data_IF_749681667016
#
_entry.id   IF_749681667016
#
_cell.length_a   1.000
_cell.length_b   1.000
_cell.length_c   1.000
_cell.angle_alpha   90.00
_cell.angle_beta   90.00
_cell.angle_gamma   90.00
#
_symmetry.space_group_name_H-M   'P 1'
#
loop_
_entity.id
_entity.type
_entity.pdbx_description
1 polymer ?
#
# COMPACT_ATOMS: atom_id res chain seq x y z
N UNK A 1 -13.83 -19.67 17.54
CA UNK A 1 -13.91 -20.08 16.17
C UNK A 1 -13.34 -19.86 15.29
N UNK A 2 -11.73 -20.51 14.56
CA UNK A 2 -11.00 -20.52 13.78
C UNK A 2 -11.94 -19.64 12.37
N UNK A 3 -11.21 -18.56 12.71
CA UNK A 3 -11.61 -17.11 11.29
C UNK A 3 -11.03 -17.83 10.28
N UNK A 4 -11.25 -18.24 9.33
CA UNK A 4 -10.44 -18.07 7.89
C UNK A 4 -10.50 -17.06 6.98
N UNK A 5 -9.58 -15.87 7.87
CA UNK A 5 -9.08 -15.13 7.13
C UNK A 5 -7.61 -15.15 6.06
N UNK A 6 -8.02 -14.92 4.94
CA UNK A 6 -7.04 -14.77 4.18
C UNK A 6 -6.53 -13.25 3.58
N UNK A 7 -5.56 -13.00 3.87
CA UNK A 7 -4.54 -11.48 3.08
C UNK A 7 -4.16 -12.10 1.75
N UNK A 8 -4.46 -11.92 0.60
CA UNK A 8 -4.09 -11.91 -0.51
C UNK A 8 -2.67 -11.84 -1.10
N UNK A 9 -1.96 -11.96 -1.81
CA UNK A 9 -0.74 -12.31 -2.50
C UNK A 9 -1.11 -11.08 -3.21
N UNK A 10 0.43 -10.28 -3.64
CA UNK A 10 0.04 -9.34 -4.57
C UNK A 10 -0.43 -9.46 -6.14
N UNK A 11 -0.07 -10.41 -6.68
CA UNK A 11 -0.41 -11.35 -7.76
C UNK A 11 -1.75 -11.58 -7.94
N UNK A 12 -2.80 -11.72 -6.79
CA UNK A 12 -4.19 -12.07 -6.41
C UNK A 12 -4.67 -11.46 -7.99
N UNK A 13 -5.96 -12.13 -8.50
CA UNK A 13 -6.85 -11.20 -9.44
C UNK A 13 -7.38 -10.00 -8.31
N UNK A 14 -6.96 -8.90 -9.23
CA UNK A 14 -7.86 -7.70 -8.65
C UNK A 14 -8.94 -6.92 -9.69
N UNK A 15 -9.94 -6.75 -8.79
CA UNK A 15 -11.10 -5.98 -9.67
C UNK A 15 -11.17 -4.80 -10.34
N UNK A 16 -10.16 -3.96 -9.80
CA UNK A 16 -9.60 -2.59 -10.13
C UNK A 16 -8.15 -2.17 -9.41
N UNK A 17 -7.45 -1.52 -10.05
CA UNK A 17 -6.52 -0.67 -9.40
C UNK A 17 -6.92 0.99 -9.09
N UNK A 18 -6.90 1.53 -7.97
CA UNK A 18 -7.09 3.18 -7.46
C UNK A 18 -5.78 3.89 -7.64
N UNK A 19 -5.93 4.92 -8.11
CA UNK A 19 -5.62 5.95 -7.95
C UNK A 19 -5.60 7.14 -7.47
N UNK A 20 -5.27 7.95 -6.60
CA UNK A 20 -5.79 9.23 -6.14
C UNK A 20 -4.74 10.26 -6.83
N UNK A 21 -5.51 11.08 -7.53
CA UNK A 21 -4.95 11.75 -8.93
C UNK A 21 -4.19 13.48 -8.08
N UNK A 22 -3.07 13.55 -8.64
CA UNK A 22 -2.10 14.73 -8.46
C UNK A 22 -2.87 15.80 -8.54
N UNK A 23 -2.59 17.08 -7.84
CA UNK A 23 -3.41 18.26 -8.02
C UNK A 23 -2.07 19.47 -7.31
N UNK A 24 -3.15 20.54 -7.20
CA UNK A 24 -2.10 21.83 -6.72
C UNK A 24 -2.04 21.79 -5.02
N UNK A 25 -2.64 21.12 -4.35
CA UNK A 25 -2.17 20.65 -2.74
C UNK A 25 -1.64 19.03 -2.87
N UNK A 26 -1.01 18.50 -3.92
CA UNK A 26 -0.18 17.09 -3.42
C UNK A 26 1.34 17.75 -3.50
N UNK A 27 1.72 17.16 -2.78
CA UNK A 27 3.51 17.48 -3.15
C UNK A 27 4.21 17.38 -4.47
N UNK A 28 3.24 17.34 -5.23
CA UNK A 28 3.59 17.00 -6.61
C UNK A 28 3.01 18.82 -7.28
N UNK A 29 2.76 19.52 -6.46
CA UNK A 29 2.12 20.90 -7.44
C UNK A 29 3.65 21.21 -7.73
N UNK A 30 5.00 21.17 -7.42
CA UNK A 30 6.26 22.35 -8.37
C UNK A 30 6.04 21.50 -9.51
N UNK A 31 5.92 20.82 -9.57
CA UNK A 31 6.31 19.37 -11.07
C UNK A 31 4.63 18.67 -11.67
N UNK A 32 3.84 19.37 -11.48
CA UNK A 32 2.44 18.43 -11.94
C UNK A 32 2.44 18.76 -13.17
N UNK A 33 3.25 19.54 -14.15
CA UNK A 33 3.19 19.32 -15.56
C UNK A 33 4.12 18.13 -16.28
N UNK A 34 5.39 17.33 -15.38
CA UNK A 34 5.92 16.48 -15.84
C UNK A 34 5.04 14.45 -14.94
N UNK A 35 4.29 15.38 -13.81
CA UNK A 35 3.90 14.12 -13.16
C UNK A 35 2.10 14.17 -13.47
N UNK A 36 1.46 14.76 -14.27
CA UNK A 36 0.01 14.40 -15.11
C UNK A 36 0.04 13.54 -16.06
N UNK A 37 0.79 13.92 -16.48
CA UNK A 37 1.38 12.95 -18.08
C UNK A 37 1.73 11.40 -17.72
N UNK A 38 2.72 11.13 -16.29
CA UNK A 38 2.81 10.14 -15.85
C UNK A 38 1.67 9.40 -15.43
N UNK A 39 0.86 9.59 -14.83
CA UNK A 39 -0.36 9.31 -14.37
C UNK A 39 -1.63 9.21 -15.55
N UNK A 40 -1.80 9.95 -16.33
CA UNK A 40 -2.17 9.66 -17.13
C UNK A 40 -1.77 8.48 -18.30
N UNK A 41 -0.76 8.40 -18.44
CA UNK A 41 0.05 7.10 -18.64
C UNK A 41 -0.30 5.69 -18.79
N UNK A 42 0.00 5.70 -16.95
CA UNK A 42 -0.44 4.92 -15.82
C UNK A 42 -2.08 4.36 -15.77
N UNK A 43 -2.83 5.30 -15.97
CA UNK A 43 -3.60 5.18 -16.07
C UNK A 43 -4.59 4.54 -17.81
N UNK A 44 -4.12 4.97 -18.71
CA UNK A 44 -4.07 4.40 -19.79
C UNK A 44 -3.69 3.29 -19.97
N UNK A 45 -2.74 2.96 -19.71
CA UNK A 45 -2.19 1.19 -19.10
C UNK A 45 -3.40 0.20 -18.39
N UNK A 46 -3.58 0.67 -17.59
CA UNK A 46 -4.70 0.02 -16.59
C UNK A 46 -5.57 -0.01 -17.51
N UNK A 47 -6.59 0.47 -17.93
CA UNK A 47 -7.86 0.75 -18.42
C UNK A 47 -7.98 -0.50 -19.88
N UNK A 48 -6.87 -0.65 -20.06
CA UNK A 48 -6.61 -1.64 -20.84
C UNK A 48 -6.87 -2.99 -20.76
N UNK A 49 -6.52 -3.40 -19.81
CA UNK A 49 -6.38 -4.41 -18.62
C UNK A 49 -7.88 -4.47 -17.81
N UNK A 50 -8.08 -3.92 -16.62
CA UNK A 50 -8.86 -3.55 -15.93
C UNK A 50 -9.52 -2.61 -15.38
N UNK A 51 -10.29 -2.41 -14.51
CA UNK A 51 -11.24 -1.12 -14.14
C UNK A 51 -10.03 -0.56 -13.57
N UNK A 52 -10.61 1.21 -13.06
CA UNK A 52 -9.48 2.09 -13.08
C UNK A 52 -10.59 2.85 -11.79
N UNK A 53 -10.30 3.03 -10.10
CA UNK A 53 -11.40 4.11 -9.38
C UNK A 53 -10.30 5.02 -9.29
N UNK A 54 -10.58 6.16 -9.77
CA UNK A 54 -9.96 7.27 -9.46
C UNK A 54 -10.58 8.24 -8.73
N UNK A 55 -9.97 8.68 -7.08
CA UNK A 55 -10.17 9.71 -6.77
C UNK A 55 -9.53 10.54 -6.98
N UNK A 56 -9.92 12.23 -6.75
CA UNK A 56 -9.92 13.28 -7.35
C UNK A 56 -10.89 14.33 -6.59
N UNK A 57 -9.63 15.41 -6.73
CA UNK A 57 -11.21 16.38 -5.92
C UNK A 57 -11.67 17.45 -7.27
N UNK A 58 -11.59 17.07 -8.61
CA UNK A 58 -12.03 17.56 -9.72
C UNK A 58 -11.93 16.54 -11.12
N UNK A 59 -13.61 15.93 -11.25
CA UNK A 59 -13.40 14.71 -11.70
C UNK A 59 -13.17 15.43 -13.31
N UNK A 60 -14.06 16.55 -13.72
CA UNK A 60 -13.92 17.13 -14.70
C UNK A 60 -12.03 17.63 -15.57
N UNK A 61 -11.55 17.79 -14.37
CA UNK A 61 -10.02 18.59 -15.10
C UNK A 61 -9.45 16.67 -14.90
N UNK A 62 -9.91 16.14 -14.47
CA UNK A 62 -9.31 14.43 -14.84
C UNK A 62 -9.62 13.49 -16.01
N UNK A 63 -11.26 14.44 -16.42
CA UNK A 63 -11.48 13.89 -17.62
C UNK A 63 -10.63 14.44 -18.97
N UNK A 64 -10.62 15.90 -18.50
CA UNK A 64 -9.71 16.18 -19.91
C UNK A 64 -8.55 16.36 -19.68
N UNK A 65 -7.66 15.87 -18.99
CA UNK A 65 -6.17 15.79 -19.10
C UNK A 65 -6.31 14.39 -19.64
N UNK A 66 -6.84 12.77 -19.48
CA UNK A 66 -7.44 11.70 -19.75
C UNK A 66 -7.71 11.50 -21.60
N UNK A 67 -8.17 12.26 -21.49
CA UNK A 67 -8.67 12.67 -23.05
C UNK A 67 -9.55 11.96 -23.60
N UNK A 68 -9.46 10.83 -24.74
CA UNK A 68 -10.10 9.46 -25.15
C UNK A 68 -9.98 8.08 -24.51
N UNK A 69 -10.55 7.75 -24.09
CA UNK A 69 -10.42 6.26 -23.01
C UNK A 69 -11.50 5.64 -23.16
N UNK A 70 -11.68 4.22 -22.68
CA UNK A 70 -12.35 3.77 -22.30
C UNK A 70 -13.42 4.02 -20.94
N UNK A 71 -14.26 4.67 -21.55
CA UNK A 71 -15.11 5.36 -19.48
C UNK A 71 -15.58 4.13 -18.97
N UNK A 72 -16.16 3.36 -19.66
CA UNK A 72 -16.96 2.18 -19.03
C UNK A 72 -16.17 1.76 -18.33
N UNK A 73 -14.61 1.72 -18.21
CA UNK A 73 -13.53 0.84 -17.08
C UNK A 73 -13.21 1.89 -16.21
N UNK A 74 -13.86 3.36 -16.47
CA UNK A 74 -13.06 4.10 -15.07
C UNK A 74 -14.76 4.67 -14.44
N UNK A 75 -14.34 4.50 -13.22
CA UNK A 75 -14.78 4.62 -11.99
C UNK A 75 -14.24 6.43 -11.10
N UNK A 76 -14.91 7.50 -11.42
CA UNK A 76 -14.79 8.49 -10.42
C UNK A 76 -15.34 8.74 -8.88
N UNK A 77 -14.63 9.23 -8.39
CA UNK A 77 -15.12 9.34 -7.23
C UNK A 77 -14.47 10.45 -6.54
N UNK A 78 -15.28 11.48 -6.74
CA UNK A 78 -15.15 12.85 -6.25
C UNK A 78 -15.01 13.63 -4.78
N UNK A 79 -14.07 14.23 -4.05
CA UNK A 79 -13.59 13.86 -2.88
C UNK A 79 -12.20 14.26 -2.85
N UNK A 80 -12.25 15.49 -1.84
CA UNK A 80 -10.64 16.27 -1.40
C UNK A 80 -9.77 14.72 -0.66
N UNK A 81 -8.36 15.32 -0.93
CA UNK A 81 -7.58 14.80 -0.96
C UNK A 81 -6.46 15.52 -0.92
N UNK A 82 -5.34 14.70 0.15
CA UNK A 82 -4.32 15.34 0.57
C UNK A 82 -2.52 15.31 -0.28
N UNK A 83 -2.99 13.91 -0.79
CA UNK A 83 -1.44 13.39 -1.25
C UNK A 83 -1.98 12.35 -2.16
N UNK A 84 -0.99 11.20 -2.95
CA UNK A 84 -1.38 10.59 -4.19
C UNK A 84 -1.65 9.02 -4.40
N UNK A 85 -0.49 9.08 -2.58
CA UNK A 85 -0.39 7.59 -2.50
C UNK A 85 -1.10 6.49 -1.48
N UNK A 86 -2.06 6.37 -2.88
CA UNK A 86 -3.30 4.81 -2.99
C UNK A 86 -3.14 3.98 -2.36
N UNK A 87 -1.58 3.41 -2.36
CA UNK A 87 -0.88 2.29 -1.32
C UNK A 87 -0.67 2.30 0.25
N UNK A 88 -0.91 3.16 0.37
CA UNK A 88 -0.77 3.59 1.91
C UNK A 88 -2.09 3.94 2.65
N UNK A 89 -2.93 4.77 2.36
CA UNK A 89 -4.39 5.29 2.28
C UNK A 89 -5.62 4.01 2.08
N UNK A 90 -5.23 3.28 1.23
CA UNK A 90 -6.13 2.58 0.36
C UNK A 90 -6.73 1.64 1.11
N UNK A 91 -7.91 1.27 1.34
CA UNK A 91 -8.32 0.35 2.14
C UNK A 91 -7.49 -1.06 1.67
N UNK A 92 -7.28 -1.98 2.46
CA UNK A 92 -6.41 -3.40 2.39
C UNK A 92 -7.91 -4.42 1.83
N UNK A 93 -7.88 -5.19 1.36
CA UNK A 93 -9.13 -6.45 0.82
C UNK A 93 -8.16 -7.62 1.37
N UNK A 94 -9.09 -8.02 1.83
CA UNK A 94 -8.76 -9.69 2.76
C UNK A 94 -10.18 -10.50 2.37
N UNK A 95 -10.33 -11.74 2.55
CA UNK A 95 -11.20 -12.42 2.85
C UNK A 95 -11.68 -13.19 3.97
N UNK A 96 -12.74 -13.39 4.19
CA UNK A 96 -13.05 -13.96 5.25
C UNK A 96 -14.18 -14.92 5.00
N UNK A 97 -13.86 -15.93 4.93
CA UNK A 97 -14.54 -17.22 5.01
C UNK A 97 -14.88 -17.23 3.38
N UNK A 98 -14.36 -16.92 2.42
CA UNK A 98 -14.20 -16.71 0.96
C UNK A 98 -15.42 -15.08 0.89
N UNK A 99 -15.67 -14.72 2.19
CA UNK A 99 -16.26 -13.18 1.41
C UNK A 99 -15.42 -12.08 1.62
N UNK A 100 -15.16 -11.03 0.38
CA UNK A 100 -14.82 -10.24 0.43
C UNK A 100 -14.54 -8.88 1.59
N UNK A 101 -13.99 -8.58 1.94
CA UNK A 101 -14.35 -7.56 3.19
C UNK A 101 -12.82 -6.49 2.83
N UNK A 102 -12.92 -5.49 2.67
CA UNK A 102 -12.35 -3.81 2.97
C UNK A 102 -12.29 -3.25 4.35
N UNK A 103 -10.88 -3.74 4.77
CA UNK A 103 -10.61 -2.92 5.85
C UNK A 103 -9.71 -1.88 6.37
N UNK A 104 -11.06 -0.76 6.64
CA UNK A 104 -10.87 0.42 6.76
C UNK A 104 -9.17 0.39 7.87
N UNK A 105 -8.35 1.03 7.96
CA UNK A 105 -6.98 1.08 8.63
C UNK A 105 -7.25 2.85 9.20
N UNK A 106 -6.46 3.25 9.97
CA UNK A 106 -6.13 4.42 10.12
C UNK A 106 -4.99 4.85 9.59
N UNK A 107 -4.85 6.03 8.68
CA UNK A 107 -3.99 6.17 7.65
C UNK A 107 -3.11 7.83 8.38
N UNK A 108 -1.92 8.05 9.16
CA UNK A 108 -1.91 9.14 9.76
C UNK A 108 -0.61 9.96 9.71
N UNK A 109 -0.78 10.06 8.03
CA UNK A 109 0.39 10.66 7.02
C UNK A 109 1.93 9.63 7.45
N UNK A 110 2.22 8.83 7.29
CA UNK A 110 3.60 8.30 8.17
C UNK A 110 3.90 8.24 9.33
N UNK A 111 3.36 8.04 10.45
CA UNK A 111 3.77 8.51 11.71
C UNK A 111 4.02 9.60 11.80
N UNK A 112 2.76 10.80 11.48
CA UNK A 112 2.28 12.26 11.37
C UNK A 112 3.04 13.16 11.16
N UNK A 113 4.12 12.65 9.90
CA UNK A 113 4.63 13.77 9.71
C UNK A 113 4.18 14.75 8.63
N UNK A 114 3.16 14.45 7.87
CA UNK A 114 2.39 14.91 6.78
C UNK A 114 0.49 14.78 7.23
N UNK A 115 -0.03 16.02 6.16
CA UNK A 115 -1.47 15.90 6.64
C UNK A 115 -1.84 14.64 6.72
N UNK A 116 -3.26 14.18 6.96
CA UNK A 116 -3.46 13.02 6.31
C UNK A 116 -5.09 12.96 6.65
N UNK A 117 -6.19 14.52 6.94
CA UNK A 117 -7.13 14.76 7.49
C UNK A 117 -8.22 13.95 5.67
N UNK A 118 -7.76 13.80 5.20
CA UNK A 118 -8.62 13.70 3.89
C UNK A 118 -8.15 12.42 3.23
N UNK A 119 -7.24 11.94 3.51
CA UNK A 119 -7.12 10.69 2.61
C UNK A 119 -7.03 9.67 3.67
N UNK A 120 -7.03 9.88 5.34
CA UNK A 120 -7.33 8.46 6.14
C UNK A 120 -9.02 8.47 5.84
N UNK A 121 -9.83 9.57 5.17
CA UNK A 121 -11.06 9.51 4.69
C UNK A 121 -11.77 8.62 4.05
N UNK A 122 -10.41 8.59 2.41
CA UNK A 122 -11.05 7.75 1.29
C UNK A 122 -11.86 6.66 1.69
N UNK A 123 -10.49 5.42 2.09
CA UNK A 123 -12.03 4.60 1.82
C UNK A 123 -12.77 4.49 2.31
N UNK A 124 -13.73 4.89 3.65
CA UNK A 124 -14.92 5.14 4.49
C UNK A 124 -15.86 5.84 3.32
N UNK A 125 -15.26 7.05 2.44
CA UNK A 125 -15.94 7.38 2.08
C UNK A 125 -16.38 7.14 0.57
N UNK A 126 -15.40 5.84 0.47
CA UNK A 126 -15.77 5.28 -1.52
C UNK A 126 -17.02 4.02 -0.56
N UNK A 127 -16.55 3.47 0.20
CA UNK A 127 -17.76 2.70 0.57
C UNK A 127 -18.96 3.65 1.25
N UNK A 128 -18.84 4.64 1.72
CA UNK A 128 -20.43 5.06 1.89
C UNK A 128 -21.07 5.63 0.30
N UNK A 129 -19.86 5.99 -0.46
CA UNK A 129 -20.72 6.29 -1.73
C UNK A 129 -20.72 4.78 -2.71
N UNK A 130 -20.81 3.76 -2.02
CA UNK A 130 -21.21 2.52 -2.71
C UNK A 130 -20.19 1.98 -4.32
N UNK A 131 -19.00 2.51 -3.98
CA UNK A 131 -18.32 2.24 -4.90
C UNK A 131 -18.10 0.78 -5.21
N UNK A 132 -17.77 0.01 -4.24
CA UNK A 132 -17.51 -1.66 -4.18
C UNK A 132 -18.92 -1.99 -4.55
N UNK A 133 -18.89 -3.55 -5.19
CA UNK A 133 -20.15 -4.02 -5.39
C UNK A 133 -20.92 -4.57 -3.89
N UNK A 134 -22.04 -4.94 -4.19
CA UNK A 134 -22.42 -5.26 -2.35
C UNK A 134 -22.16 -6.36 -1.67
N UNK A 135 -21.21 -7.12 -2.78
CA UNK A 135 -20.50 -8.24 -1.80
C UNK A 135 -19.33 -7.56 -1.13
N UNK A 136 -19.01 -6.91 -1.32
CA UNK A 136 -17.56 -6.43 -0.53
C UNK A 136 -18.43 -5.57 0.89
N UNK A 137 -17.53 -6.51 1.96
CA UNK A 137 -18.57 -6.19 3.11
C UNK A 137 -16.95 -5.29 3.64
N UNK A 138 -17.26 -3.77 3.83
CA UNK A 138 -15.78 -2.89 4.59
C UNK A 138 -16.57 -2.83 6.20
N UNK A 139 -15.00 -3.02 6.83
CA UNK A 139 -14.91 -3.12 8.57
C UNK A 139 -14.01 -2.14 8.79
N UNK A 140 -14.31 -1.49 9.78
CA UNK A 140 -13.81 -0.52 10.96
C UNK A 140 -12.47 -1.07 11.59
N UNK A 141 -11.31 -0.72 11.35
CA UNK A 141 -10.03 -1.26 11.90
C UNK A 141 -9.50 -0.51 12.83
N UNK A 142 -10.12 1.08 12.89
CA UNK A 142 -9.83 1.95 13.79
C UNK A 142 -10.16 1.40 15.35
N UNK A 143 -8.97 1.84 16.08
CA UNK A 143 -7.62 2.95 16.00
C UNK A 143 -6.51 2.31 15.45
N UNK A 144 -6.33 1.15 14.85
CA UNK A 144 -4.94 1.05 14.16
C UNK A 144 -4.50 1.11 13.45
N UNK A 145 -3.48 2.09 13.41
CA UNK A 145 -2.94 2.70 12.26
C UNK A 145 -1.87 1.69 11.13
N UNK A 146 -2.30 1.85 10.18
CA UNK A 146 -1.78 0.45 9.19
C UNK A 146 -1.58 1.34 7.50
N UNK A 147 -0.17 0.96 6.92
CA UNK A 147 -0.35 1.71 5.98
C UNK A 147 -0.21 0.46 4.64
N UNK A 148 -0.40 -0.19 4.05
CA UNK A 148 -0.45 -0.74 2.57
C UNK A 148 1.01 -0.99 2.36
N UNK A 149 1.79 -0.50 1.78
CA UNK A 149 3.36 -0.31 2.07
C UNK A 149 3.93 -1.05 3.41
N UNK A 150 3.41 -0.66 4.05
CA UNK A 150 4.24 -1.57 5.59
C UNK A 150 4.12 -2.97 5.66
N UNK A 151 3.22 -3.35 4.71
CA UNK A 151 3.16 -4.90 5.10
C UNK A 151 3.44 -5.82 3.21
N UNK A 152 3.83 -6.97 3.56
CA UNK A 152 3.75 -7.94 2.18
C UNK A 152 3.51 -9.25 2.42
N UNK A 153 2.35 -9.73 1.29
CA UNK A 153 1.61 -10.81 2.03
C UNK A 153 1.75 -12.05 0.77
N UNK A 154 2.28 -13.05 1.64
CA UNK A 154 2.61 -14.50 0.36
C UNK A 154 1.31 -14.86 -0.10
N UNK A 155 0.34 -14.43 0.62
CA UNK A 155 -1.11 -15.38 0.16
C UNK A 155 -1.25 -16.47 0.71
N UNK A 156 -0.45 -17.02 1.93
CA UNK A 156 -0.84 -18.02 2.61
C UNK A 156 -0.27 -18.59 4.19
N UNK A 157 -0.79 -16.95 4.63
CA UNK A 157 -0.15 -17.03 6.11
C UNK A 157 0.82 -16.45 6.43
N UNK A 158 1.72 -15.84 5.28
CA UNK A 158 3.24 -15.56 6.01
C UNK A 158 2.84 -13.88 5.41
N UNK A 159 3.25 -12.68 6.09
CA UNK A 159 3.01 -11.31 6.17
C UNK A 159 4.60 -11.19 6.69
N UNK A 160 5.15 -10.34 6.05
CA UNK A 160 6.43 -9.68 5.75
C UNK A 160 6.41 -8.14 6.04
N UNK A 161 7.09 -7.08 6.81
CA UNK A 161 6.77 -6.02 7.66
C UNK A 161 8.77 -5.73 8.12
N UNK A 162 8.51 -4.69 8.68
CA UNK A 162 9.70 -4.10 9.18
C UNK A 162 9.47 -3.52 10.88
N UNK A 163 10.22 -3.50 11.46
CA UNK A 163 10.24 -3.11 12.99
C UNK A 163 10.38 -1.68 12.52
N UNK A 164 11.25 -1.03 12.29
CA UNK A 164 10.63 0.24 12.12
C UNK A 164 9.66 1.35 12.22
N UNK A 165 8.83 0.62 11.08
CA UNK A 165 7.76 1.42 10.51
C UNK A 165 6.47 0.82 11.45
N UNK A 166 6.23 -0.46 11.61
CA UNK A 166 4.79 -0.88 12.70
C UNK A 166 5.56 -0.73 13.58
N UNK A 167 6.24 -0.79 14.15
CA UNK A 167 6.39 -0.38 15.88
C UNK A 167 7.21 0.94 16.46
N UNK A 168 6.88 1.97 15.52
CA UNK A 168 7.29 3.09 15.72
C UNK A 168 6.22 3.71 16.61
N UNK A 169 6.88 4.47 17.41
CA UNK A 169 5.95 5.39 18.19
C UNK A 169 4.73 6.36 18.10
N UNK A 170 4.96 6.80 16.58
CA UNK A 170 4.22 7.37 16.37
C UNK A 170 3.26 7.17 15.14
N UNK A 171 2.58 5.51 15.70
CA UNK A 171 1.96 4.47 15.08
C UNK A 171 0.41 4.08 15.81
N UNK A 172 1.58 3.15 16.47
CA UNK A 172 0.45 2.42 17.29
C UNK A 172 1.51 2.20 19.02
N UNK A 173 1.82 3.10 19.74
CA UNK A 173 2.63 3.51 20.73
C UNK A 173 2.42 2.60 22.00
N UNK A 174 0.97 2.32 21.98
CA UNK A 174 0.14 1.39 23.04
C UNK A 174 0.78 -0.44 23.17
N UNK A 175 0.96 -0.14 21.29
CA UNK A 175 1.40 -2.08 21.62
C UNK A 175 2.79 -1.85 21.73
N UNK A 176 3.47 -3.43 22.35
CA UNK A 176 4.39 -4.01 21.94
C UNK A 176 4.84 -4.81 20.34
N UNK A 177 5.99 -4.89 20.16
CA UNK A 177 6.47 -5.63 19.11
C UNK A 177 5.35 -7.34 19.22
N UNK A 178 5.29 -8.12 20.01
CA UNK A 178 4.55 -9.08 20.65
C UNK A 178 3.06 -8.96 20.66
N UNK A 179 2.41 -7.65 21.03
CA UNK A 179 0.77 -7.12 20.75
C UNK A 179 0.72 -7.11 19.42
N UNK A 180 1.70 -6.36 18.57
CA UNK A 180 1.00 -6.20 16.93
C UNK A 180 1.49 -7.45 16.39
N UNK A 181 2.42 -7.95 16.33
CA UNK A 181 2.18 -9.49 15.99
C UNK A 181 0.70 -10.54 16.27
N UNK A 182 0.66 -10.60 17.43
CA UNK A 182 -0.65 -11.17 17.95
C UNK A 182 -1.70 -10.27 16.80
N UNK A 183 -2.09 -9.02 17.35
CA UNK A 183 -3.12 -8.66 16.42
C UNK A 183 -3.12 -8.72 14.61
N UNK A 184 -1.80 -8.31 14.33
CA UNK A 184 -1.48 -8.56 12.64
C UNK A 184 -2.20 -10.09 12.22
N UNK A 185 -1.91 -11.03 13.56
CA UNK A 185 -2.08 -12.68 12.65
C UNK A 185 -3.52 -12.81 13.67
N UNK A 186 -4.18 -12.43 14.10
CA UNK A 186 -5.26 -12.58 14.00
C UNK A 186 -6.36 -11.56 13.34
N UNK A 187 -5.80 -10.54 12.65
CA UNK A 187 -6.76 -9.79 11.95
C UNK A 187 -6.78 -10.15 10.45
N UNK A 188 -5.47 -10.80 10.12
CA UNK A 188 -4.93 -11.26 8.82
C UNK A 188 -5.50 -12.59 8.77
N UNK A 189 -5.46 -13.70 9.52
CA UNK A 189 -5.18 -14.67 9.42
C UNK A 189 -4.25 -15.44 9.41
N UNK A 190 -3.41 -14.96 9.85
CA UNK A 190 -1.42 -15.35 9.76
C UNK A 190 -0.96 -16.69 10.77
N UNK A 191 0.09 -17.20 9.96
CA UNK A 191 0.55 -17.84 10.47
C UNK A 191 1.83 -17.93 11.67
N UNK A 192 2.32 -16.98 10.53
CA UNK A 192 3.67 -15.87 10.60
C UNK A 192 4.01 -14.71 10.51
N UNK A 193 4.89 -14.07 11.01
CA UNK A 193 5.60 -12.77 10.65
C UNK A 193 6.95 -12.86 10.30
N UNK A 194 7.46 -11.85 8.69
CA UNK A 194 8.97 -11.90 8.44
C UNK A 194 9.14 -10.70 8.99
N UNK A 195 9.67 -10.31 10.43
CA UNK A 195 10.31 -9.00 10.57
C UNK A 195 11.42 -9.00 10.24
N UNK A 196 11.42 -7.70 9.27
CA UNK A 196 12.80 -7.14 9.28
C UNK A 196 13.45 -6.04 9.78
N UNK A 197 14.13 -6.47 10.95
CA UNK A 197 14.91 -5.49 11.60
C UNK A 197 15.83 -4.39 11.29
N UNK A 198 16.33 -4.15 9.95
CA UNK A 198 17.30 -3.19 9.68
C UNK A 198 16.74 -3.32 8.11
N UNK A 199 17.07 -2.11 7.41
CA UNK A 199 17.31 -1.27 6.18
C UNK A 199 16.69 -0.67 6.23
N UNK A 200 17.32 0.65 5.13
CA UNK A 200 16.46 2.05 5.10
C UNK A 200 16.79 2.47 3.81
N UNK A 201 15.72 3.33 3.10
CA UNK A 201 16.59 3.96 2.32
C UNK A 201 16.65 5.28 2.43
N UNK A 202 17.52 6.06 1.73
CA UNK A 202 18.02 7.55 2.14
C UNK A 202 17.09 8.39 1.35
N UNK A 203 16.36 9.17 2.11
CA UNK A 203 15.02 9.94 1.88
C UNK A 203 13.72 9.39 1.48
N UNK A 204 13.93 8.32 2.42
CA UNK A 204 12.32 7.63 2.66
C UNK A 204 11.95 8.36 3.72
N UNK A 205 10.56 8.77 3.31
CA UNK A 205 9.84 9.33 4.49
C UNK A 205 8.90 8.35 4.99
N UNK A 206 8.70 6.91 4.94
CA UNK A 206 8.09 6.24 5.28
C UNK A 206 8.54 5.30 6.99
N UNK A 207 9.14 5.66 7.09
CA UNK A 207 9.92 4.60 8.46
C UNK A 207 10.40 3.16 7.95
N UNK A 208 11.45 3.17 6.88
CA UNK A 208 11.36 2.02 6.18
C UNK A 208 9.87 1.23 5.63
N UNK A 209 9.34 1.24 4.92
CA UNK A 209 8.07 0.58 4.43
C UNK A 209 8.76 -1.02 3.63
N UNK A 210 8.44 -1.85 3.79
CA UNK A 210 8.89 -3.26 3.41
C UNK A 210 8.35 -3.23 1.93
N UNK A 211 7.35 -2.54 1.11
CA UNK A 211 7.59 -2.45 -0.36
C UNK A 211 8.65 -1.95 -0.84
N UNK A 212 9.46 -1.00 -0.38
CA UNK A 212 10.95 -0.52 -0.73
C UNK A 212 11.64 -1.14 -0.66
N UNK A 213 11.63 -2.74 0.34
CA UNK A 213 12.97 -2.95 0.68
C UNK A 213 12.17 -4.58 0.02
N UNK A 214 11.59 -5.04 0.16
CA UNK A 214 11.84 -6.41 -0.08
C UNK A 214 10.26 -6.87 -0.23
N UNK A 215 9.85 -7.58 -1.62
CA UNK A 215 8.45 -8.19 -1.93
C UNK A 215 8.73 -9.88 -2.41
N UNK A 216 7.83 -9.84 -1.99
CA UNK A 216 7.15 -11.48 -2.97
C UNK A 216 7.00 -11.44 -3.94
N UNK A 217 7.66 -12.44 -4.35
CA UNK A 217 7.27 -13.18 -6.08
C UNK A 217 6.74 -14.25 -6.40
N UNK A 218 6.82 -14.91 -5.56
CA UNK A 218 5.94 -16.25 -4.99
C UNK A 218 5.69 -16.39 -3.73
N UNK A 219 4.83 -17.82 -3.48
CA UNK A 219 4.82 -18.39 -1.80
C UNK A 219 6.07 -18.57 -1.38
N UNK A 220 7.31 -18.70 -2.10
CA UNK A 220 8.89 -19.39 -1.68
C UNK A 220 9.75 -18.61 -2.29
N UNK A 221 9.30 -17.15 -2.41
CA UNK A 221 10.22 -16.21 -3.37
C UNK A 221 10.22 -14.92 -3.15
N UNK A 222 11.34 -14.40 -2.27
CA UNK A 222 11.70 -12.65 -2.07
C UNK A 222 12.47 -12.25 -3.03
N UNK A 223 12.22 -11.18 -3.24
CA UNK A 223 13.03 -9.98 -4.43
C UNK A 223 13.47 -9.16 -3.22
N UNK A 224 14.57 -8.70 -2.88
CA UNK A 224 14.60 -7.64 -2.14
C UNK A 224 15.81 -6.59 -3.09
N UNK A 225 16.05 -5.03 -2.33
CA UNK A 225 17.09 -4.46 -2.86
C UNK A 225 18.03 -4.95 -1.73
N UNK A 226 19.73 -4.72 -2.63
CA UNK A 226 21.01 -4.96 -2.36
C UNK A 226 22.13 -3.87 -2.87
N UNK A 227 22.86 -3.32 -1.85
CA UNK A 227 23.90 -2.15 -2.51
C UNK A 227 24.65 -3.21 -2.39
N UNK A 228 25.91 -3.07 -3.51
CA UNK A 228 27.21 -3.54 -3.61
C UNK A 228 27.96 -2.95 -3.48
N UNK A 229 27.86 -1.40 -3.51
CA UNK A 229 28.79 -0.81 -3.28
C UNK A 229 29.43 -0.56 -1.88
N UNK A 230 30.67 -1.14 -1.57
CA UNK A 230 30.74 -0.67 -0.22
C UNK A 230 31.59 1.19 0.55
N UNK A 231 31.34 2.05 -0.29
CA UNK A 231 31.54 3.24 0.02
C UNK A 231 30.23 4.21 0.20
N UNK A 232 28.64 3.34 -0.37
CA UNK A 232 27.33 3.84 -0.16
C UNK A 232 27.01 3.19 1.35
N UNK A 233 25.99 4.04 1.85
CA UNK A 233 25.93 4.21 3.16
C UNK A 233 25.04 2.91 3.30
N UNK A 234 24.23 2.44 2.83
CA UNK A 234 23.38 1.24 2.46
C UNK A 234 23.76 0.03 2.54
N UNK A 235 24.82 0.19 2.11
CA UNK A 235 26.08 -1.41 2.23
C UNK A 235 25.72 -1.85 3.19
N UNK A 236 25.76 -1.62 4.48
CA UNK A 236 25.91 -1.90 5.84
C UNK A 236 24.75 -2.51 6.58
N UNK A 237 23.60 -1.72 5.55
CA UNK A 237 22.19 -2.43 5.93
C UNK A 237 21.91 -3.87 5.83
N UNK A 238 22.70 -4.26 5.04
CA UNK A 238 22.36 -5.55 4.53
C UNK A 238 23.02 -7.08 5.28
N UNK A 239 24.22 -6.93 5.57
CA UNK A 239 25.04 -7.43 6.80
C UNK A 239 24.23 -8.24 7.74
N UNK A 240 23.18 -7.72 8.58
CA UNK A 240 22.09 -8.31 9.76
C UNK A 240 20.85 -9.02 8.66
N UNK A 241 20.58 -8.91 7.63
CA UNK A 241 19.67 -9.61 7.06
C UNK A 241 19.68 -11.36 6.39
N UNK A 242 20.44 -11.30 7.16
CA UNK A 242 21.30 -13.14 7.26
C UNK A 242 19.95 -13.69 7.86
N UNK A 243 18.81 -14.53 7.38
CA UNK A 243 18.04 -15.49 7.48
C UNK A 243 17.99 -15.94 6.07
N UNK A 244 18.37 -17.29 5.33
CA UNK A 244 18.51 -18.40 4.76
C UNK A 244 17.30 -18.03 3.64
N UNK A 245 18.29 -17.41 2.75
CA UNK A 245 18.35 -17.93 1.14
C UNK A 245 17.02 -17.54 0.24
N UNK A 246 16.74 -16.38 -0.54
CA UNK A 246 16.93 -16.51 -2.16
C UNK A 246 17.32 -15.64 -2.70
N UNK A 247 17.95 -16.04 -3.97
CA UNK A 247 18.99 -14.77 -4.52
C UNK A 247 18.46 -15.07 -5.87
N UNK A 248 17.84 -13.41 -6.37
CA UNK A 248 17.60 -13.40 -7.46
C UNK A 248 18.30 -11.72 -7.60
N UNK A 249 19.11 -11.51 -8.54
CA UNK A 249 19.46 -10.18 -9.13
C UNK A 249 18.37 -9.64 -9.62
N UNK A 250 18.24 -8.40 -9.10
CA UNK A 250 17.25 -7.51 -10.09
C UNK A 250 18.22 -6.01 -9.53
N UNK A 251 19.10 -5.56 -10.82
CA UNK A 251 19.42 -4.14 -10.82
C UNK A 251 18.83 -2.89 -11.60
N UNK A 252 18.54 -2.07 -10.67
CA UNK A 252 17.43 -1.16 -12.00
C UNK A 252 18.51 -0.11 -12.63
N UNK A 253 19.46 -0.69 -13.23
CA UNK A 253 20.46 0.51 -14.01
C UNK A 253 20.78 -0.34 -14.88
N UNK A 254 20.33 -0.23 -16.11
CA UNK A 254 20.49 -0.23 -17.33
C UNK A 254 19.45 0.33 -18.46
#
# INVERSE_FOLDING_TARGET
MEHNVILPAEWYPQSAVQLTWPHENTDWAPILDEVIPCFVAIAKEVIKREKLLIVCPDETAVREQLGEVDYDRVIFREMDTNDTWARDHGGISVFDEGTPMLYDFVFNGWGMKFAANHDNLITRNLCHMKTFSGEVVPANMQPFVLEGGSIESDGKGTLMTTVECLASVNRNEYLQQEELERYLKDVFGLDRILWITSGYLAGDDTDSHVDTLARFCSEDTIAYVRCEDEEDEHYRSEERRVGKECRSRWSPYH
#
